data_IF_402561913563
#
_entry.id   IF_402561913563
#
_cell.length_a   1.000
_cell.length_b   1.000
_cell.length_c   1.000
_cell.angle_alpha   90.00
_cell.angle_beta   90.00
_cell.angle_gamma   90.00
#
_symmetry.space_group_name_H-M   'P 1'
#
loop_
_entity.id
_entity.type
_entity.pdbx_description
1 polymer ?
#
# COMPACT_ATOMS: atom_id res chain seq x y z
N UNK A 1 -7.68 -11.87 21.86
CA UNK A 1 -8.80 -10.48 22.30
C UNK A 1 -8.34 -10.30 24.00
N UNK A 2 -7.58 -11.25 24.51
CA UNK A 2 -7.18 -11.18 25.92
C UNK A 2 -6.33 -10.13 26.13
N UNK A 3 -4.95 -10.23 25.41
CA UNK A 3 -4.04 -8.66 25.91
C UNK A 3 -4.78 -7.25 25.83
N UNK A 4 -5.70 -7.35 24.37
CA UNK A 4 -6.17 -6.11 25.04
C UNK A 4 -6.85 -5.34 26.10
N UNK A 5 -7.98 -6.58 26.69
CA UNK A 5 -8.73 -6.70 27.84
C UNK A 5 -7.92 -6.43 28.75
N UNK A 6 -6.69 -7.46 29.00
CA UNK A 6 -5.92 -7.21 30.03
C UNK A 6 -4.79 -5.46 30.34
N UNK A 7 -4.87 -4.85 29.10
CA UNK A 7 -4.28 -4.02 29.07
C UNK A 7 -5.31 -2.65 29.01
N UNK A 8 -6.94 -2.62 28.92
CA UNK A 8 -7.93 -1.50 28.98
C UNK A 8 -8.19 -1.93 30.83
N UNK A 9 -8.17 -2.89 31.12
CA UNK A 9 -8.34 -3.34 32.55
C UNK A 9 -7.22 -2.50 33.26
N UNK A 10 -5.86 -2.54 32.95
CA UNK A 10 -4.60 -1.94 33.68
C UNK A 10 -4.99 -0.56 33.20
N UNK A 11 -4.81 0.33 32.68
CA UNK A 11 -5.16 1.44 31.95
C UNK A 11 -5.49 1.65 30.81
N UNK A 12 -6.49 3.11 30.45
CA UNK A 12 -7.24 2.82 28.75
C UNK A 12 -6.02 3.98 27.56
N UNK A 13 -5.58 4.41 28.48
CA UNK A 13 -4.86 5.99 27.41
C UNK A 13 -4.13 7.03 28.36
N UNK A 14 -2.75 6.96 27.98
CA UNK A 14 -2.19 8.15 28.81
C UNK A 14 -1.70 8.86 27.29
N UNK A 15 -1.34 10.41 27.33
CA UNK A 15 -1.21 11.40 26.85
C UNK A 15 0.59 10.96 26.38
N UNK A 16 0.72 10.27 25.26
CA UNK A 16 2.14 9.85 24.80
C UNK A 16 3.00 11.36 25.32
N UNK A 17 2.73 12.47 24.53
CA UNK A 17 3.81 13.69 24.49
C UNK A 17 4.34 14.02 26.42
N UNK A 18 3.81 13.22 27.28
CA UNK A 18 4.09 13.35 28.89
C UNK A 18 4.62 11.78 29.26
N UNK A 19 3.46 11.10 28.95
CA UNK A 19 3.86 9.37 29.42
C UNK A 19 4.24 8.67 28.49
N UNK A 20 5.32 7.74 28.75
CA UNK A 20 5.76 6.81 27.78
C UNK A 20 4.86 5.37 28.70
N UNK A 21 4.60 4.33 28.23
CA UNK A 21 4.11 2.98 28.61
C UNK A 21 4.88 1.69 28.15
N UNK A 22 4.76 0.71 29.73
CA UNK A 22 5.72 -0.37 28.85
C UNK A 22 5.29 -0.77 27.42
N UNK A 23 3.60 -1.09 27.30
CA UNK A 23 3.56 -1.79 25.43
C UNK A 23 3.97 -0.89 24.56
N UNK A 24 4.36 0.38 24.72
CA UNK A 24 4.81 1.39 23.58
C UNK A 24 6.50 0.75 23.56
N UNK A 25 6.92 1.16 24.67
CA UNK A 25 8.47 0.60 25.05
C UNK A 25 8.53 -0.39 24.45
N UNK A 26 8.13 -1.72 24.68
CA UNK A 26 8.21 -2.94 24.43
C UNK A 26 7.67 -2.84 23.03
N UNK A 27 7.14 -2.43 22.44
CA UNK A 27 6.50 -2.21 20.50
C UNK A 27 7.36 -1.52 19.59
N UNK A 28 8.05 -0.48 19.84
CA UNK A 28 9.14 0.09 19.84
C UNK A 28 10.51 -0.67 19.69
N UNK A 29 10.56 -1.66 20.72
CA UNK A 29 11.98 -1.63 20.62
C UNK A 29 11.92 -3.20 20.07
N UNK A 30 10.57 -4.28 20.11
CA UNK A 30 10.77 -5.12 18.97
C UNK A 30 10.45 -4.41 17.48
N UNK A 31 10.02 -3.48 16.29
CA UNK A 31 10.23 -3.07 15.93
C UNK A 31 11.61 -2.82 15.15
N UNK A 32 12.00 -1.64 16.07
CA UNK A 32 13.81 -1.57 15.81
C UNK A 32 14.33 -2.70 15.73
N UNK A 33 14.53 -3.83 16.44
CA UNK A 33 15.14 -5.41 16.24
C UNK A 33 14.55 -6.26 15.21
N UNK A 34 12.71 -5.87 14.50
CA UNK A 34 12.85 -6.68 13.51
C UNK A 34 13.34 -6.29 11.91
N UNK A 35 13.43 -4.33 12.05
CA UNK A 35 14.32 -4.24 10.66
C UNK A 35 16.25 -4.36 10.95
N UNK A 36 16.61 -5.32 12.19
CA UNK A 36 18.00 -5.91 12.03
C UNK A 36 18.82 -4.40 12.63
N UNK A 37 18.00 -3.74 12.99
CA UNK A 37 18.67 -2.23 13.32
C UNK A 37 18.76 -1.14 12.65
N UNK A 38 18.37 -1.57 11.00
CA UNK A 38 19.00 -0.19 10.16
C UNK A 38 17.72 0.87 10.57
N UNK A 39 16.74 1.09 11.41
CA UNK A 39 16.04 2.16 12.04
C UNK A 39 16.48 1.91 13.90
N UNK A 40 16.74 3.31 13.94
CA UNK A 40 17.06 3.56 15.47
C UNK A 40 15.62 4.23 16.08
N UNK A 41 14.86 4.27 15.84
CA UNK A 41 13.32 5.54 16.56
C UNK A 41 12.29 5.11 15.75
N UNK A 42 11.54 4.88 16.72
CA UNK A 42 9.91 4.92 15.96
C UNK A 42 8.58 5.49 16.13
N UNK A 43 8.31 6.57 15.64
CA UNK A 43 6.67 7.06 15.91
C UNK A 43 5.86 6.50 16.12
N UNK A 44 4.57 6.22 16.35
CA UNK A 44 3.54 5.09 16.39
C UNK A 44 2.75 6.02 16.48
N UNK A 45 1.86 5.75 15.35
CA UNK A 45 0.14 6.82 14.94
C UNK A 45 -0.58 5.62 14.57
N UNK A 46 -2.20 6.23 14.49
CA UNK A 46 -3.23 5.52 14.46
C UNK A 46 -3.61 5.24 12.58
N UNK A 47 -2.79 5.98 11.87
CA UNK A 47 -3.36 5.70 10.38
C UNK A 47 -2.01 5.35 9.29
N UNK A 48 -1.86 5.00 8.44
CA UNK A 48 -0.70 5.06 7.49
C UNK A 48 -0.94 6.62 6.85
N UNK A 49 -1.89 7.32 7.04
CA UNK A 49 -2.10 8.81 6.16
C UNK A 49 -1.45 9.28 7.34
N UNK A 50 -1.42 9.33 8.69
CA UNK A 50 -0.54 9.91 9.58
C UNK A 50 0.83 9.78 9.39
N UNK A 51 1.16 8.32 9.27
CA UNK A 51 2.27 8.25 8.96
C UNK A 51 3.10 8.55 7.78
N UNK A 52 2.62 8.95 7.14
CA UNK A 52 3.03 9.53 5.56
C UNK A 52 2.86 11.07 6.26
N UNK A 53 2.11 12.07 6.70
CA UNK A 53 2.33 13.19 6.93
C UNK A 53 3.28 13.49 8.13
N UNK A 54 4.50 12.23 9.12
CA UNK A 54 4.68 12.50 9.63
C UNK A 54 5.97 12.22 8.79
N UNK A 55 6.13 11.00 8.39
CA UNK A 55 7.32 11.12 7.38
C UNK A 55 8.02 12.32 6.67
N UNK A 56 6.57 13.23 5.64
CA UNK A 56 6.62 14.32 5.11
C UNK A 56 6.96 16.03 6.04
N UNK A 57 6.88 15.83 7.44
CA UNK A 57 7.35 16.37 8.08
C UNK A 57 8.68 16.46 9.03
N UNK A 58 8.94 15.15 8.95
CA UNK A 58 10.49 14.65 9.18
C UNK A 58 11.40 15.41 8.57
N UNK A 59 10.79 14.80 7.24
CA UNK A 59 11.85 15.36 6.27
C UNK A 59 11.98 16.73 5.76
N UNK A 60 11.27 17.21 5.79
CA UNK A 60 11.25 19.10 6.25
C UNK A 60 11.80 19.07 6.96
N UNK A 61 11.70 19.03 8.21
CA UNK A 61 12.43 19.34 9.45
C UNK A 61 13.48 19.21 9.23
N UNK A 62 14.25 17.67 9.06
CA UNK A 62 15.83 17.65 8.78
C UNK A 62 16.17 18.49 7.59
N UNK A 63 15.92 19.25 6.39
CA UNK A 63 16.52 19.86 5.55
C UNK A 63 16.43 21.45 6.06
N UNK A 64 15.26 21.93 7.40
CA UNK A 64 15.59 23.05 8.10
C UNK A 64 16.91 23.38 8.42
N UNK A 65 16.74 22.05 9.59
CA UNK A 65 17.77 21.91 10.81
C UNK A 65 19.53 21.77 10.27
N UNK A 66 19.50 21.08 9.02
CA UNK A 66 21.13 21.20 8.34
C UNK A 66 21.36 22.36 7.55
N UNK A 67 20.07 23.79 7.55
CA UNK A 67 20.41 24.83 6.73
C UNK A 67 20.25 24.49 5.12
N UNK A 68 19.37 23.81 5.00
CA UNK A 68 18.85 23.90 3.48
C UNK A 68 17.28 23.89 3.30
N UNK A 69 16.84 24.93 3.96
CA UNK A 69 15.03 25.19 4.07
C UNK A 69 14.56 25.32 2.77
N UNK A 70 15.33 25.38 1.51
CA UNK A 70 14.67 25.34 -0.32
C UNK A 70 14.01 24.19 -0.47
N UNK A 71 14.77 23.06 0.37
CA UNK A 71 13.80 21.78 0.25
C UNK A 71 12.41 21.65 0.83
N UNK A 72 11.95 21.85 0.03
CA UNK A 72 10.21 22.03 -0.12
C UNK A 72 9.43 20.99 -1.43
N UNK A 73 10.18 20.25 -2.27
CA UNK A 73 9.54 19.39 -3.48
C UNK A 73 9.85 18.60 -3.01
N UNK A 74 8.24 17.38 -3.31
CA UNK A 74 8.09 15.77 -3.01
C UNK A 74 7.73 15.44 -4.60
N UNK A 75 8.56 14.18 -4.41
CA UNK A 75 8.45 13.20 -5.98
C UNK A 75 7.60 11.99 -5.41
N UNK A 76 6.46 12.35 -6.02
CA UNK A 76 5.43 10.69 -5.77
C UNK A 76 5.47 10.42 -7.28
N UNK A 77 4.45 9.22 -7.36
CA UNK A 77 3.99 8.59 -8.27
C UNK A 77 2.64 8.80 -8.65
N UNK A 78 2.40 8.53 -10.07
CA UNK A 78 1.32 8.69 -10.18
C UNK A 78 0.44 7.33 -10.22
N UNK A 79 -0.88 7.03 -9.55
CA UNK A 79 -1.96 5.79 -9.06
C UNK A 79 -1.29 5.08 -8.19
N UNK A 80 -0.13 5.69 -7.29
CA UNK A 80 0.09 5.16 -6.10
C UNK A 80 -0.76 5.91 -5.06
N UNK A 81 -0.73 5.34 -3.92
CA UNK A 81 -1.71 5.41 -2.46
C UNK A 81 -0.93 5.59 -1.35
N UNK A 82 -1.14 6.92 -0.94
CA UNK A 82 -0.07 7.18 0.41
C UNK A 82 -0.96 7.96 1.28
N UNK A 83 -2.47 8.31 1.48
CA UNK A 83 -3.72 8.31 2.32
C UNK A 83 -4.98 8.97 2.02
N UNK A 84 -5.19 9.60 2.54
CA UNK A 84 -6.25 10.74 2.76
C UNK A 84 -6.41 12.18 3.45
N UNK A 85 -5.67 11.92 4.31
CA UNK A 85 -4.88 13.18 4.68
C UNK A 85 -4.45 14.60 3.82
N UNK A 86 -4.54 16.21 3.92
CA UNK A 86 -3.83 16.60 3.03
C UNK A 86 -2.68 16.30 2.46
N UNK A 87 -1.35 16.33 3.15
CA UNK A 87 -0.49 16.00 3.01
C UNK A 87 0.06 14.74 2.28
N UNK A 88 -0.55 13.77 2.58
CA UNK A 88 -0.59 12.18 2.35
C UNK A 88 -1.44 12.31 0.54
N UNK A 89 -3.19 12.66 0.75
CA UNK A 89 -3.28 12.86 -0.31
C UNK A 89 -3.09 13.54 -1.10
N UNK A 90 -1.77 14.58 -0.78
CA UNK A 90 -0.97 15.66 -1.92
C UNK A 90 0.28 14.53 -2.35
N UNK A 91 0.69 13.90 -1.76
CA UNK A 91 1.65 12.65 -2.17
C UNK A 91 0.70 11.71 -2.92
N UNK A 92 -0.26 11.21 -2.81
CA UNK A 92 -1.26 10.07 -3.47
C UNK A 92 -1.32 10.83 -5.27
N UNK A 93 -1.13 10.00 -6.10
CA UNK A 93 -1.20 10.02 -7.55
C UNK A 93 -2.58 9.10 -7.92
N UNK A 94 -3.52 9.40 -7.32
CA UNK A 94 -4.92 8.79 -7.69
C UNK A 94 -5.79 9.89 -7.86
N UNK A 95 -5.96 10.58 -9.67
CA UNK A 95 -6.65 11.39 -9.58
C UNK A 95 -7.80 11.78 -9.48
N UNK A 96 -8.48 10.88 -9.41
CA UNK A 96 -9.73 10.81 -9.25
C UNK A 96 -10.34 11.16 -7.73
N UNK A 97 -9.51 10.50 -6.88
CA UNK A 97 -9.54 10.82 -5.56
C UNK A 97 -8.90 11.94 -4.92
N UNK A 98 -7.83 12.71 -5.86
CA UNK A 98 -7.76 14.09 -5.48
C UNK A 98 -8.46 14.96 -5.73
N UNK A 99 -9.02 14.80 -7.29
CA UNK A 99 -9.43 15.74 -7.76
C UNK A 99 -10.64 16.88 -6.90
N UNK A 100 -11.44 16.17 -6.40
CA UNK A 100 -12.66 17.07 -5.64
C UNK A 100 -11.63 18.06 -4.35
N UNK A 101 -10.81 17.64 -3.79
CA UNK A 101 -9.60 18.38 -2.63
C UNK A 101 -8.44 19.16 -2.98
N UNK A 102 -8.34 19.40 -5.09
CA UNK A 102 -6.74 20.02 -5.58
C UNK A 102 -6.92 21.29 -4.48
N UNK A 103 -7.97 22.32 -4.58
CA UNK A 103 -7.48 23.55 -4.04
C UNK A 103 -6.96 23.59 -2.58
N UNK A 104 -7.26 22.29 -1.27
CA UNK A 104 -6.84 22.10 -0.38
C UNK A 104 -5.58 21.10 -0.36
N UNK A 105 -4.80 20.98 -1.38
CA UNK A 105 -3.59 19.95 -1.86
C UNK A 105 -2.50 21.33 -2.05
N UNK A 106 -1.39 21.07 -2.15
CA UNK A 106 -0.05 21.70 -2.12
C UNK A 106 0.43 21.39 -3.60
N UNK A 107 0.12 21.57 -4.92
CA UNK A 107 0.06 21.12 -6.28
C UNK A 107 1.40 21.24 -6.30
N UNK A 108 1.86 22.67 -6.30
CA UNK A 108 3.36 23.45 -6.74
C UNK A 108 3.71 22.59 -6.08
N UNK A 109 4.30 21.62 -4.84
CA UNK A 109 5.42 21.30 -3.94
C UNK A 109 5.31 19.62 -4.89
N UNK A 110 4.49 18.60 -4.79
CA UNK A 110 4.09 17.56 -4.94
C UNK A 110 4.22 17.25 -6.57
N UNK A 111 5.37 16.92 -6.76
CA UNK A 111 5.76 16.19 -8.24
C UNK A 111 5.48 14.71 -8.91
N UNK A 112 4.15 14.44 -9.91
CA UNK A 112 4.58 12.90 -10.09
C UNK A 112 4.51 12.81 -11.19
N UNK A 113 5.51 11.88 -10.71
CA UNK A 113 6.55 10.61 -11.86
C UNK A 113 5.60 9.62 -12.21
N UNK A 114 5.90 9.04 -13.78
CA UNK A 114 4.74 7.69 -13.91
C UNK A 114 4.96 6.34 -12.88
N UNK A 115 4.05 6.00 -12.74
CA UNK A 115 4.14 4.75 -12.05
C UNK A 115 4.80 3.57 -12.49
N UNK A 116 5.67 3.24 -11.95
CA UNK A 116 6.74 2.05 -11.95
C UNK A 116 5.51 0.89 -12.46
N UNK A 117 5.35 0.34 -13.65
CA UNK A 117 4.27 -0.83 -14.26
C UNK A 117 5.29 -1.85 -14.90
N UNK A 118 5.83 -2.56 -13.60
CA UNK A 118 6.63 -3.77 -14.08
C UNK A 118 5.62 -4.38 -14.72
N UNK A 119 4.81 -4.94 -14.08
CA UNK A 119 3.45 -6.32 -14.28
C UNK A 119 2.90 -5.89 -15.48
N UNK A 120 2.95 -4.60 -16.09
CA UNK A 120 2.11 -4.55 -17.56
C UNK A 120 2.69 -5.58 -18.71
N UNK A 121 3.08 -6.72 -18.52
CA UNK A 121 3.52 -7.67 -19.17
C UNK A 121 2.85 -9.22 -19.23
N UNK A 122 1.73 -8.81 -20.06
CA UNK A 122 1.26 -10.23 -20.24
C UNK A 122 1.84 -11.21 -21.06
N UNK A 123 3.23 -10.89 -21.70
CA UNK A 123 4.13 -11.44 -22.35
C UNK A 123 5.82 -11.18 -21.63
N UNK A 124 6.14 -12.42 -21.46
CA UNK A 124 7.47 -11.98 -20.58
C UNK A 124 8.14 -12.04 -22.07
N UNK A 125 8.63 -12.29 -23.03
CA UNK A 125 8.92 -11.73 -24.39
C UNK A 125 8.57 -10.27 -24.68
N UNK A 126 7.46 -9.57 -25.06
CA UNK A 126 7.29 -8.61 -25.31
C UNK A 126 6.85 -7.39 -24.53
N UNK A 127 6.98 -7.74 -23.37
CA UNK A 127 6.39 -6.71 -22.47
C UNK A 127 5.38 -6.24 -22.12
N UNK A 128 4.42 -6.55 -23.23
CA UNK A 128 2.94 -5.99 -23.18
C UNK A 128 2.21 -6.28 -22.20
N UNK A 129 0.45 -5.69 -22.03
CA UNK A 129 0.21 -5.61 -21.15
C UNK A 129 -1.26 -6.37 -21.42
N UNK A 130 -1.75 -6.79 -20.72
CA UNK A 130 -3.22 -7.72 -21.17
C UNK A 130 -4.35 -7.08 -21.40
N UNK A 131 -4.82 -7.01 -22.72
CA UNK A 131 -6.13 -6.35 -23.45
C UNK A 131 -7.00 -6.13 -21.87
N UNK A 132 -7.04 -5.49 -22.01
CA UNK A 132 -8.03 -4.80 -20.95
C UNK A 132 -9.81 -5.56 -20.87
N UNK A 133 -10.24 -5.88 -22.11
CA UNK A 133 -11.43 -6.34 -22.55
C UNK A 133 -11.03 -7.92 -21.74
N UNK A 134 -10.08 -8.08 -21.63
CA UNK A 134 -9.93 -9.73 -20.99
C UNK A 134 -10.53 -9.84 -19.31
N UNK A 135 -10.38 -8.34 -18.95
CA UNK A 135 -10.67 -8.29 -17.55
C UNK A 135 -10.10 -9.32 -16.60
N UNK A 136 -8.43 -9.40 -16.61
CA UNK A 136 -8.31 -10.53 -15.87
C UNK A 136 -8.49 -10.20 -14.64
N UNK A 137 -7.80 -9.23 -13.44
CA UNK A 137 -8.03 -8.95 -12.58
C UNK A 137 -9.27 -8.60 -11.65
N UNK A 138 -10.12 -8.56 -12.46
CA UNK A 138 -11.85 -8.85 -12.17
C UNK A 138 -12.07 -10.22 -11.98
N UNK A 139 -11.81 -10.79 -12.93
CA UNK A 139 -11.83 -12.43 -13.09
C UNK A 139 -11.28 -12.84 -11.71
N UNK A 140 -10.31 -13.13 -11.60
CA UNK A 140 -9.17 -13.40 -10.67
C UNK A 140 -10.02 -13.04 -9.10
N UNK A 141 -10.57 -11.71 -9.16
CA UNK A 141 -11.16 -11.30 -7.73
C UNK A 141 -12.37 -11.88 -7.54
N UNK A 142 -13.21 -12.50 -8.73
CA UNK A 142 -14.26 -13.02 -8.45
C UNK A 142 -14.55 -14.79 -8.63
N UNK A 143 -13.29 -15.12 -8.87
CA UNK A 143 -12.58 -16.60 -8.57
C UNK A 143 -12.58 -16.48 -7.46
N UNK A 144 -11.47 -15.68 -6.94
CA UNK A 144 -11.31 -15.63 -5.37
C UNK A 144 -12.23 -15.46 -3.99
N UNK A 145 -12.83 -14.30 -4.77
CA UNK A 145 -14.33 -14.18 -3.59
C UNK A 145 -14.95 -15.87 -3.59
N UNK A 146 -15.28 -16.07 -4.38
CA UNK A 146 -15.68 -17.07 -4.43
C UNK A 146 -15.36 -18.78 -3.97
N UNK A 147 -14.20 -19.22 -4.35
CA UNK A 147 -13.52 -20.52 -3.94
C UNK A 147 -12.45 -20.47 -3.02
N UNK A 148 -11.58 -19.17 -2.96
CA UNK A 148 -10.53 -18.89 -2.30
C UNK A 148 -10.46 -18.16 -1.17
N UNK A 149 -11.44 -16.90 -1.10
CA UNK A 149 -11.64 -16.34 -0.04
C UNK A 149 -10.28 -15.50 0.73
N UNK A 150 -9.64 -14.66 -0.26
CA UNK A 150 -8.74 -14.20 0.61
C UNK A 150 -8.67 -12.58 0.33
N UNK A 151 -9.44 -12.17 -0.74
CA UNK A 151 -10.08 -10.86 -0.75
C UNK A 151 -9.30 -10.31 -1.54
N UNK A 152 -8.46 -10.59 -2.66
CA UNK A 152 -7.91 -9.79 -3.63
C UNK A 152 -8.26 -8.39 -4.32
N UNK A 153 -7.90 -7.69 -4.09
CA UNK A 153 -8.22 -5.91 -4.74
C UNK A 153 -7.55 -6.16 -5.90
N UNK A 154 -8.75 -5.86 -6.91
CA UNK A 154 -8.51 -5.52 -8.48
C UNK A 154 -8.34 -4.02 -9.04
N UNK A 155 -7.48 -3.87 -9.95
CA UNK A 155 -7.46 -2.78 -10.67
C UNK A 155 -7.66 -2.87 -12.29
N UNK A 156 -8.23 -2.27 -13.42
CA UNK A 156 -7.90 -2.01 -14.75
C UNK A 156 -7.31 -1.04 -15.18
N UNK A 157 -6.45 -1.28 -15.84
CA UNK A 157 -6.27 0.05 -16.69
C UNK A 157 -4.92 0.48 -16.00
N UNK A 158 -4.36 -0.02 -15.53
CA UNK A 158 -2.74 0.04 -14.17
C UNK A 158 -1.45 0.52 -15.14
N UNK A 159 -1.55 -0.19 -16.79
CA UNK A 159 -0.23 0.33 -17.28
C UNK A 159 -0.67 1.83 -17.99
N UNK A 160 -1.70 2.38 -17.81
CA UNK A 160 -2.16 3.67 -18.37
C UNK A 160 -2.77 3.45 -19.94
N UNK A 161 -3.60 4.55 -20.79
CA UNK A 161 -4.08 4.44 -21.39
C UNK A 161 -5.32 3.24 -21.91
N UNK A 162 -6.08 3.28 -19.97
CA UNK A 162 -6.86 1.76 -20.28
C UNK A 162 -6.00 0.44 -20.24
N UNK A 163 -5.34 0.08 -20.24
CA UNK A 163 -4.49 -1.13 -20.59
C UNK A 163 -3.78 -1.43 -19.38
N UNK A 164 -3.82 -2.87 -18.89
CA UNK A 164 -2.94 -3.47 -17.82
C UNK A 164 -4.34 -3.81 -16.71
N UNK A 165 -3.75 -4.93 -15.96
CA UNK A 165 -4.77 -5.55 -15.41
C UNK A 165 -3.84 -5.94 -13.93
N UNK A 166 -4.04 -5.07 -12.79
CA UNK A 166 -3.40 -5.19 -10.86
C UNK A 166 -4.27 -5.83 -10.67
N UNK A 167 -3.46 -6.78 -9.52
CA UNK A 167 -4.27 -7.70 -8.43
C UNK A 167 -3.19 -7.49 -6.89
N UNK A 168 -4.07 -6.96 -5.95
CA UNK A 168 -2.97 -6.42 -4.99
C UNK A 168 -3.75 -7.78 -3.95
N UNK A 169 -2.63 -8.03 -3.26
CA UNK A 169 -2.76 -9.19 -1.52
C UNK A 169 -2.56 -8.08 -0.56
N UNK A 170 -3.20 -8.32 0.45
CA UNK A 170 -3.11 -7.44 1.68
C UNK A 170 -3.01 -8.45 2.81
N UNK A 171 -1.94 -8.68 2.85
CA UNK A 171 -1.96 -10.00 4.19
C UNK A 171 -1.32 -8.95 5.71
N UNK A 172 -1.87 -9.24 6.95
CA UNK A 172 -1.65 -8.66 7.81
C UNK A 172 -0.46 -8.69 8.42
N UNK A 173 0.16 -7.62 8.94
CA UNK A 173 1.53 -7.12 9.33
C UNK A 173 2.31 -8.46 10.54
N UNK A 174 1.05 -9.06 11.16
CA UNK A 174 1.11 -10.01 12.08
C UNK A 174 0.91 -11.41 11.81
N UNK A 175 0.87 -11.65 10.32
CA UNK A 175 0.66 -13.11 9.65
C UNK A 175 1.83 -13.98 9.85
N UNK A 176 1.24 -15.11 10.07
CA UNK A 176 2.40 -16.28 10.01
C UNK A 176 2.80 -16.93 8.90
N UNK A 177 4.42 -17.58 8.96
CA UNK A 177 4.68 -18.37 7.47
C UNK A 177 3.72 -18.91 6.75
N UNK A 178 3.08 -19.51 7.47
CA UNK A 178 2.21 -20.71 7.13
C UNK A 178 0.77 -20.38 6.49
N UNK A 179 0.32 -19.12 6.90
CA UNK A 179 -0.59 -18.15 6.68
C UNK A 179 0.05 -17.61 5.02
N UNK A 180 1.07 -17.10 5.15
CA UNK A 180 1.18 -16.53 4.33
C UNK A 180 1.28 -17.69 2.71
N UNK A 181 2.07 -18.89 3.00
CA UNK A 181 2.06 -20.02 1.84
C UNK A 181 0.65 -20.38 1.29
N UNK A 182 -0.36 -20.25 2.33
CA UNK A 182 -2.02 -20.88 2.42
C UNK A 182 -2.10 -19.33 1.17
N UNK A 183 -2.31 -17.88 1.23
CA UNK A 183 -2.57 -17.28 1.22
C UNK A 183 -1.89 -17.10 -0.18
N UNK A 184 -0.96 -17.50 -0.47
CA UNK A 184 -0.06 -16.98 -2.12
C UNK A 184 -0.77 -18.76 -3.13
N UNK A 185 -0.91 -19.84 -1.94
CA UNK A 185 -1.39 -21.04 -2.72
C UNK A 185 -2.98 -20.92 -3.66
N UNK A 186 -3.44 -19.88 -2.79
CA UNK A 186 -5.25 -19.37 -2.82
C UNK A 186 -4.84 -18.85 -3.73
N UNK A 187 -4.19 -17.47 -3.79
CA UNK A 187 -4.53 -16.80 -5.10
C UNK A 187 -3.40 -16.97 -6.34
N UNK A 188 -2.59 -18.33 -6.49
CA UNK A 188 -2.26 -18.97 -7.56
C UNK A 188 -3.41 -19.98 -7.89
N UNK A 189 -4.05 -20.52 -6.98
CA UNK A 189 -5.05 -21.33 -7.49
C UNK A 189 -6.48 -20.21 -8.15
N UNK A 190 -6.73 -19.24 -7.97
CA UNK A 190 -7.47 -18.57 -8.68
C UNK A 190 -6.91 -18.01 -10.00
N UNK A 191 -5.69 -17.27 -9.82
CA UNK A 191 -5.15 -17.48 -11.24
C UNK A 191 -5.14 -18.16 -12.27
N UNK A 192 -4.59 -19.44 -11.80
CA UNK A 192 -4.65 -20.73 -13.18
C UNK A 192 -6.10 -21.09 -13.40
N UNK A 193 -7.03 -20.55 -12.53
CA UNK A 193 -8.20 -21.02 -12.85
C UNK A 193 -8.92 -19.91 -14.15
N UNK A 194 -8.29 -19.03 -13.41
CA UNK A 194 -8.62 -17.83 -15.16
C UNK A 194 -7.78 -18.03 -16.17
N UNK A 195 -6.45 -18.53 -16.25
CA UNK A 195 -6.08 -18.46 -17.57
C UNK A 195 -6.80 -20.15 -18.31
N UNK A 196 -6.71 -20.99 -17.04
CA UNK A 196 -7.22 -22.28 -17.57
C UNK A 196 -8.36 -22.06 -18.46
N UNK A 197 -9.55 -21.27 -18.14
CA UNK A 197 -10.80 -20.88 -18.67
C UNK A 197 -10.55 -19.64 -19.98
N UNK A 198 -9.81 -19.26 -20.03
CA UNK A 198 -9.22 -17.91 -21.26
C UNK A 198 -8.75 -18.90 -22.43
N UNK A 199 -7.85 -20.32 -21.85
CA UNK A 199 -7.04 -21.09 -22.91
C UNK A 199 -8.25 -21.64 -23.49
N UNK A 200 -9.26 -21.90 -22.63
CA UNK A 200 -10.58 -23.31 -23.57
C UNK A 200 -11.39 -22.33 -24.02
N UNK A 201 -11.50 -21.09 -24.07
CA UNK A 201 -12.88 -20.06 -24.46
C UNK A 201 -11.88 -19.57 -25.72
N UNK A 202 -10.69 -20.38 -26.86
CA UNK A 202 -10.48 -19.55 -28.26
C UNK A 202 -9.65 -18.48 -27.86
N UNK A 203 -8.81 -18.25 -27.10
CA UNK A 203 -8.33 -16.80 -26.92
C UNK A 203 -6.57 -17.27 -27.85
N UNK A 204 -6.67 -17.58 -29.15
CA UNK A 204 -5.77 -17.39 -30.10
C UNK A 204 -4.39 -16.27 -29.74
N UNK A 205 -3.20 -16.48 -28.84
CA UNK A 205 -2.26 -15.88 -28.89
C UNK A 205 -1.94 -15.03 -30.37
#
# INVERSE_FOLDING_TARGET
MDAALAQMKAFSYAAHAHVETKPVQDLSGWLIKSTGGNVKKVYLVCSGSEAVEAALRLSREYFVWIGEPRRVNFIARRELYHGTTPGSLSASGHAVRRGPFEPLLAPQNFHHIPACNPSAAADKATKEPFDSGLQVAQRVHQVDARDFKVLVYHRQGCAGGGRGDHIMIMPAYNITADLVVDTVERVAGAVEEVFRALRGSHYRR
#
